data_IF_839111379672
#
_entry.id   IF_839111379672
#
_cell.length_a   1.000
_cell.length_b   1.000
_cell.length_c   1.000
_cell.angle_alpha   90.00
_cell.angle_beta   90.00
_cell.angle_gamma   90.00
#
_symmetry.space_group_name_H-M   'P 1'
#
loop_
_entity.id
_entity.type
_entity.pdbx_description
1 polymer ?
#
# COMPACT_ATOMS: atom_id res chain seq x y z
N UNK A 1 -8.33 -18.69 -46.66
CA UNK A 1 -8.99 -18.88 -45.16
C UNK A 1 -10.13 -18.94 -45.08
N UNK A 2 -11.17 -19.65 -44.83
CA UNK A 2 -12.61 -18.86 -44.22
C UNK A 2 -12.63 -18.91 -43.02
N UNK A 3 -12.97 -18.33 -42.35
CA UNK A 3 -13.38 -17.91 -41.11
C UNK A 3 -14.73 -18.73 -40.68
N UNK A 4 -15.06 -19.20 -39.80
CA UNK A 4 -16.07 -20.29 -38.95
C UNK A 4 -16.94 -19.14 -38.67
N UNK A 5 -18.26 -18.90 -39.46
CA UNK A 5 -19.22 -18.57 -39.44
C UNK A 5 -19.86 -18.25 -37.46
N UNK A 6 -19.45 -18.81 -36.54
CA UNK A 6 -19.72 -18.89 -35.69
C UNK A 6 -18.36 -18.39 -34.79
N UNK A 7 -17.20 -18.16 -35.37
CA UNK A 7 -16.41 -17.35 -34.60
C UNK A 7 -16.43 -15.84 -34.56
N UNK A 8 -16.45 -15.96 -32.84
CA UNK A 8 -16.65 -14.45 -31.89
C UNK A 8 -15.11 -13.41 -32.27
N UNK A 9 -15.85 -12.58 -33.61
CA UNK A 9 -14.84 -11.70 -33.83
C UNK A 9 -14.13 -11.00 -32.27
N UNK A 10 -13.55 -11.11 -31.62
CA UNK A 10 -12.96 -10.40 -30.29
C UNK A 10 -12.16 -9.39 -31.43
N UNK A 11 -12.89 -8.46 -31.91
CA UNK A 11 -12.51 -7.01 -32.36
C UNK A 11 -11.34 -6.48 -30.80
N UNK A 12 -10.22 -6.22 -30.43
CA UNK A 12 -9.41 -5.66 -30.03
C UNK A 12 -9.97 -4.04 -30.07
N UNK A 13 -10.50 -3.82 -29.30
CA UNK A 13 -10.68 -2.02 -29.47
C UNK A 13 -9.60 -1.27 -28.72
N UNK A 14 -8.65 -0.58 -29.71
CA UNK A 14 -7.78 0.40 -29.11
C UNK A 14 -8.07 0.59 -27.81
N UNK A 15 -7.18 0.28 -27.32
CA UNK A 15 -7.13 0.46 -25.69
C UNK A 15 -7.15 1.90 -25.45
N UNK A 16 -8.74 2.71 -25.38
CA UNK A 16 -8.47 4.16 -25.38
C UNK A 16 -9.10 4.26 -24.32
N UNK A 17 -7.66 4.52 -23.59
CA UNK A 17 -8.63 4.86 -21.94
C UNK A 17 -7.36 6.34 -21.64
N UNK A 18 -7.94 7.07 -20.59
CA UNK A 18 -7.50 8.14 -19.96
C UNK A 18 -5.56 7.58 -19.64
N UNK A 19 -5.64 6.62 -19.40
CA UNK A 19 -3.97 6.12 -19.01
C UNK A 19 -3.47 5.50 -20.31
N UNK A 20 -3.67 5.52 -21.53
CA UNK A 20 -2.83 5.30 -22.49
C UNK A 20 -2.20 6.14 -23.07
N UNK A 21 -0.47 6.20 -22.86
CA UNK A 21 0.45 7.06 -23.57
C UNK A 21 0.44 7.39 -24.83
N UNK A 22 -0.17 6.23 -26.01
CA UNK A 22 0.19 5.73 -27.09
C UNK A 22 -0.83 6.44 -27.92
N UNK A 23 -1.90 6.64 -27.06
CA UNK A 23 -3.59 7.72 -28.12
C UNK A 23 -3.22 9.26 -28.88
N UNK A 24 -3.29 9.17 -30.04
CA UNK A 24 -2.94 10.01 -30.33
C UNK A 24 -4.12 11.39 -29.77
N UNK A 25 -3.45 12.99 -29.70
CA UNK A 25 -4.15 13.74 -28.99
C UNK A 25 -6.00 13.69 -29.27
N UNK A 26 -6.01 13.53 -30.74
CA UNK A 26 -7.43 13.82 -31.68
C UNK A 26 -8.71 12.61 -31.04
N UNK A 27 -8.11 11.42 -30.28
CA UNK A 27 -8.44 10.45 -29.96
C UNK A 27 -9.00 10.10 -28.59
N UNK A 28 -8.52 11.38 -28.08
CA UNK A 28 -8.97 11.27 -26.43
C UNK A 28 -10.02 12.52 -26.11
N UNK A 29 -10.48 12.40 -25.31
CA UNK A 29 -12.04 12.97 -24.90
C UNK A 29 -10.98 14.64 -24.46
N UNK A 30 -11.88 15.58 -24.84
CA UNK A 30 -11.76 16.99 -24.18
C UNK A 30 -11.73 16.89 -22.93
N UNK A 31 -10.28 17.35 -21.91
CA UNK A 31 -10.69 17.41 -20.60
C UNK A 31 -9.37 15.96 -20.12
N UNK A 32 -10.02 15.19 -21.01
CA UNK A 32 -8.73 13.76 -20.84
C UNK A 32 -7.64 13.99 -21.07
N UNK A 33 -7.14 14.73 -21.98
CA UNK A 33 -5.75 14.88 -22.52
C UNK A 33 -4.65 15.10 -21.47
N UNK A 34 -5.39 15.56 -20.50
CA UNK A 34 -4.57 15.79 -19.15
C UNK A 34 -4.00 14.73 -18.58
N UNK A 35 -4.71 13.77 -18.51
CA UNK A 35 -4.76 12.48 -17.37
C UNK A 35 -3.15 11.85 -18.25
N UNK A 36 -3.70 12.07 -19.19
CA UNK A 36 -2.46 11.23 -20.52
C UNK A 36 -1.08 12.09 -20.05
N UNK A 37 -0.70 13.54 -20.11
CA UNK A 37 0.30 14.13 -19.79
C UNK A 37 0.87 13.82 -18.41
N UNK A 38 0.00 13.60 -17.54
CA UNK A 38 0.36 13.03 -16.01
C UNK A 38 1.16 11.64 -15.87
N UNK A 39 0.58 10.96 -16.47
CA UNK A 39 1.47 9.43 -16.36
C UNK A 39 2.56 8.88 -18.16
N UNK A 40 3.61 8.94 -17.21
CA UNK A 40 4.95 8.46 -18.12
C UNK A 40 4.92 6.57 -17.86
N UNK A 41 5.34 5.92 -18.92
CA UNK A 41 6.05 4.67 -19.07
C UNK A 41 7.25 5.04 -18.59
N UNK A 42 8.28 4.22 -17.59
CA UNK A 42 9.14 4.49 -17.44
C UNK A 42 9.87 3.13 -18.72
N UNK A 43 11.62 3.50 -18.78
CA UNK A 43 12.22 2.18 -19.54
C UNK A 43 11.89 0.55 -19.24
N UNK A 44 11.34 0.61 -18.26
CA UNK A 44 11.26 -1.01 -17.43
C UNK A 44 9.32 -1.24 -17.57
N UNK A 45 9.10 -0.32 -18.79
CA UNK A 45 7.45 -0.58 -18.93
C UNK A 45 6.59 -0.18 -17.88
N UNK A 46 6.49 0.44 -16.57
CA UNK A 46 6.36 0.75 -15.49
C UNK A 46 5.26 1.92 -15.78
N UNK A 47 4.17 1.94 -15.12
CA UNK A 47 3.60 3.36 -14.94
C UNK A 47 4.06 3.92 -14.21
N UNK A 48 4.68 5.42 -14.26
CA UNK A 48 5.01 6.26 -13.16
C UNK A 48 4.27 7.65 -13.57
N UNK A 49 4.41 8.80 -12.79
CA UNK A 49 3.70 9.94 -13.08
C UNK A 49 4.66 10.78 -13.44
N UNK A 50 4.36 11.84 -13.89
CA UNK A 50 5.49 13.16 -15.09
C UNK A 50 5.36 14.12 -13.68
N UNK A 51 6.66 14.45 -14.11
CA UNK A 51 7.02 15.78 -13.31
C UNK A 51 6.04 17.15 -13.32
N UNK A 52 5.73 17.62 -12.50
CA UNK A 52 4.70 18.74 -12.71
C UNK A 52 3.40 19.10 -12.63
N UNK A 53 2.62 17.98 -12.01
CA UNK A 53 1.57 17.92 -11.85
C UNK A 53 0.12 18.89 -11.23
N UNK A 54 -0.60 19.35 -11.81
CA UNK A 54 -0.96 20.52 -11.60
C UNK A 54 -2.82 19.76 -11.71
N UNK A 55 -4.20 20.09 -10.32
CA UNK A 55 -5.33 19.98 -11.03
C UNK A 55 -5.85 21.09 -11.75
N UNK A 56 -6.78 20.45 -12.29
CA UNK A 56 -7.97 21.33 -12.69
C UNK A 56 -8.75 21.76 -11.89
N UNK A 57 -8.47 23.35 -11.96
CA UNK A 57 -9.04 24.04 -11.52
C UNK A 57 -8.40 24.68 -10.28
N UNK A 58 -7.35 24.55 -10.19
CA UNK A 58 -6.55 25.13 -9.06
C UNK A 58 -6.05 26.43 -9.26
N UNK A 59 -6.16 27.39 -8.87
CA UNK A 59 -5.62 28.98 -8.90
C UNK A 59 -5.08 29.15 -7.54
N UNK A 60 -4.04 29.39 -7.14
CA UNK A 60 -2.91 29.98 -6.74
C UNK A 60 -1.54 29.47 -6.72
N UNK A 61 -0.96 30.80 -7.55
CA UNK A 61 0.58 30.44 -7.79
C UNK A 61 1.83 30.40 -6.28
N UNK A 62 1.00 30.59 -5.27
CA UNK A 62 1.44 31.05 -3.90
C UNK A 62 1.64 29.48 -2.62
N UNK A 63 2.91 28.91 -2.51
CA UNK A 63 3.66 29.09 -0.92
C UNK A 63 3.02 27.64 -0.47
N UNK A 64 3.07 26.84 -0.69
CA UNK A 64 3.88 25.65 0.56
C UNK A 64 4.42 24.65 -0.54
N UNK A 65 5.22 23.71 -0.17
CA UNK A 65 5.60 22.47 -1.30
C UNK A 65 4.09 21.21 -0.52
N UNK A 66 2.46 21.41 -1.54
CA UNK A 66 1.87 20.70 -1.52
C UNK A 66 2.43 19.60 -2.25
N UNK A 67 2.68 18.24 -1.31
CA UNK A 67 2.99 16.98 -1.83
C UNK A 67 2.23 15.97 -2.13
N UNK A 68 0.57 16.74 -2.45
CA UNK A 68 -0.58 16.14 -3.02
C UNK A 68 -0.56 14.97 -4.34
N UNK A 69 0.56 15.06 -4.84
CA UNK A 69 0.89 13.93 -5.63
C UNK A 69 2.07 13.46 -5.67
N UNK A 70 2.74 13.41 -4.19
CA UNK A 70 4.07 12.39 -3.62
C UNK A 70 5.09 12.47 -4.22
N UNK A 71 5.09 13.58 -4.98
CA UNK A 71 6.58 13.67 -6.12
C UNK A 71 8.00 13.91 -5.45
N UNK A 72 8.05 14.74 -4.23
CA UNK A 72 9.03 15.04 -3.62
C UNK A 72 9.54 13.58 -2.35
N UNK A 73 8.43 12.83 -2.37
CA UNK A 73 8.43 11.58 -1.57
C UNK A 73 8.62 11.95 0.24
N UNK A 74 8.87 13.47 0.46
CA UNK A 74 9.27 13.86 1.59
C UNK A 74 10.94 13.48 1.66
N UNK A 75 12.06 14.14 0.82
CA UNK A 75 13.14 13.93 0.95
C UNK A 75 13.58 13.57 3.31
N UNK A 76 13.96 13.37 3.51
CA UNK A 76 14.12 12.63 4.91
C UNK A 76 14.24 13.81 6.24
N UNK A 77 14.45 14.88 5.42
CA UNK A 77 14.65 16.27 6.02
C UNK A 77 13.26 17.44 5.90
N UNK A 78 12.32 16.11 5.60
CA UNK A 78 10.68 17.33 5.56
C UNK A 78 10.21 16.27 6.13
N UNK A 79 10.14 16.17 7.24
CA UNK A 79 8.84 15.61 8.39
C UNK A 79 8.34 17.20 8.88
N UNK A 80 6.90 17.47 8.63
CA UNK A 80 6.54 18.65 9.39
C UNK A 80 6.81 19.11 10.73
N UNK A 81 7.93 19.65 11.59
CA UNK A 81 8.17 20.24 12.44
C UNK A 81 9.62 21.22 11.66
N UNK A 82 9.46 22.73 11.75
CA UNK A 82 10.92 23.42 11.77
C UNK A 82 12.19 22.98 12.24
N UNK A 83 13.14 21.69 10.60
CA UNK A 83 13.64 21.41 10.74
C UNK A 83 15.14 22.20 10.69
N UNK A 84 15.76 22.16 11.78
CA UNK A 84 17.25 22.55 11.91
C UNK A 84 18.26 21.78 10.86
N UNK A 85 18.99 21.88 9.92
CA UNK A 85 19.69 20.97 9.25
C UNK A 85 20.82 20.60 10.07
N UNK A 86 20.68 19.24 9.80
CA UNK A 86 21.62 18.24 10.54
C UNK A 86 21.09 16.82 10.50
N UNK A 87 21.51 15.91 10.02
CA UNK A 87 21.48 14.30 9.63
C UNK A 87 20.33 14.05 8.80
N UNK A 88 20.34 14.17 7.68
CA UNK A 88 19.73 13.36 6.82
C UNK A 88 20.65 12.14 6.16
N UNK A 89 20.24 10.88 6.05
CA UNK A 89 20.55 10.09 4.77
C UNK A 89 19.94 10.69 3.29
N UNK A 90 20.85 11.49 2.27
CA UNK A 90 20.64 11.19 0.89
C UNK A 90 19.68 10.43 0.09
N UNK A 91 18.06 10.26 0.07
CA UNK A 91 17.54 9.05 -0.01
C UNK A 91 16.83 9.43 -1.34
N UNK A 92 17.66 9.35 -2.43
CA UNK A 92 16.66 8.93 -3.49
C UNK A 92 15.29 8.45 -3.71
N UNK A 93 14.66 8.96 -4.68
CA UNK A 93 13.13 9.02 -5.04
C UNK A 93 13.11 7.44 -4.79
N UNK A 94 12.02 6.48 -4.26
CA UNK A 94 11.74 5.14 -4.75
C UNK A 94 10.73 4.96 -5.18
N UNK A 95 10.75 3.94 -6.02
CA UNK A 95 9.40 3.37 -6.23
C UNK A 95 7.86 3.17 -5.35
N UNK A 96 6.90 3.70 -5.79
CA UNK A 96 5.99 3.22 -5.34
C UNK A 96 4.83 1.99 -5.54
N UNK A 97 5.30 0.99 -3.97
CA UNK A 97 5.48 -0.16 -4.01
C UNK A 97 3.55 -0.82 -3.25
N UNK A 98 3.29 0.34 -2.86
CA UNK A 98 1.54 0.24 -2.19
C UNK A 98 0.84 1.28 -2.27
N UNK A 99 -0.36 0.90 -2.88
CA UNK A 99 -1.65 1.97 -2.99
C UNK A 99 -2.90 1.29 -2.33
N UNK A 100 -3.54 1.76 -1.15
CA UNK A 100 -4.30 1.22 -0.46
C UNK A 100 -5.40 2.13 0.10
N UNK A 101 -6.58 1.79 -0.13
CA UNK A 101 -7.60 2.85 0.00
C UNK A 101 -8.22 2.24 1.58
N UNK A 102 -7.98 2.93 2.64
CA UNK A 102 -8.47 2.31 3.94
C UNK A 102 -10.08 2.93 3.99
N UNK A 103 -10.77 2.49 5.17
CA UNK A 103 -11.99 3.19 4.89
C UNK A 103 -12.30 2.89 6.25
N UNK A 104 -12.94 3.80 7.92
CA UNK A 104 -12.94 3.68 9.05
C UNK A 104 -14.40 3.56 9.14
N UNK A 105 -14.74 3.08 10.01
CA UNK A 105 -16.18 2.66 10.45
C UNK A 105 -16.74 3.55 10.49
N UNK A 106 -16.44 4.66 10.53
CA UNK A 106 -17.25 5.91 10.56
C UNK A 106 -17.36 6.63 9.15
N UNK A 107 -17.10 5.79 7.83
CA UNK A 107 -17.08 6.16 6.94
C UNK A 107 -15.94 6.87 6.27
N UNK A 108 -15.33 7.50 6.88
CA UNK A 108 -14.16 8.45 6.90
C UNK A 108 -13.23 7.81 5.65
N UNK A 109 -12.65 7.93 4.40
CA UNK A 109 -11.61 7.12 3.89
C UNK A 109 -10.70 8.14 3.54
N UNK A 110 -9.29 7.18 3.59
CA UNK A 110 -7.92 7.57 3.41
C UNK A 110 -7.32 6.53 2.63
N UNK A 111 -6.31 7.32 1.99
CA UNK A 111 -5.17 7.06 0.54
C UNK A 111 -4.26 7.04 1.24
N UNK A 112 -3.31 5.20 1.36
CA UNK A 112 -2.30 5.35 1.37
C UNK A 112 -1.34 5.14 0.38
N UNK A 113 0.00 5.41 0.50
CA UNK A 113 1.02 5.26 0.05
C UNK A 113 2.10 4.35 0.47
N UNK A 114 2.94 3.72 -0.04
CA UNK A 114 4.31 3.19 0.38
C UNK A 114 5.15 2.61 -0.46
N UNK A 115 6.33 3.30 -0.46
CA UNK A 115 7.75 3.19 -0.94
C UNK A 115 8.57 1.66 -0.22
N UNK A 116 9.41 1.17 -0.50
CA UNK A 116 10.22 -0.06 0.42
C UNK A 116 10.56 0.40 1.72
N UNK A 117 10.96 1.82 1.80
CA UNK A 117 11.17 2.12 3.48
C UNK A 117 10.33 3.44 3.94
N UNK A 118 9.33 3.66 3.18
CA UNK A 118 8.18 4.94 3.85
C UNK A 118 6.83 4.52 3.59
N UNK A 119 5.77 4.60 4.62
CA UNK A 119 4.37 4.52 4.58
C UNK A 119 4.04 6.13 4.76
N UNK A 120 2.86 6.29 3.73
CA UNK A 120 1.94 7.49 3.70
C UNK A 120 0.40 7.70 3.98
N UNK A 121 0.43 8.67 4.83
CA UNK A 121 -1.23 8.58 4.80
C UNK A 121 -1.48 9.71 4.40
N UNK A 122 -2.64 10.17 2.79
CA UNK A 122 -2.92 11.31 2.60
C UNK A 122 -4.30 12.02 3.28
N UNK A 123 -4.01 13.10 3.85
CA UNK A 123 -4.49 14.09 4.45
C UNK A 123 -5.30 15.08 3.84
N UNK A 124 -6.92 14.82 3.26
CA UNK A 124 -7.83 15.73 2.57
C UNK A 124 -7.88 17.49 3.28
N UNK A 125 -7.89 17.41 4.09
CA UNK A 125 -7.80 18.67 4.87
C UNK A 125 -6.85 19.40 4.43
N UNK A 126 -5.56 19.07 4.84
CA UNK A 126 -4.46 19.64 4.18
C UNK A 126 -3.43 19.73 2.83
N UNK A 127 -4.64 18.90 1.70
CA UNK A 127 -4.09 18.23 0.75
C UNK A 127 -2.57 18.08 0.85
N UNK A 128 -2.47 16.62 1.45
CA UNK A 128 -0.83 16.31 1.58
C UNK A 128 -0.78 15.41 2.15
N UNK A 129 0.33 14.68 1.48
CA UNK A 129 0.79 13.21 2.52
C UNK A 129 1.72 13.55 3.81
N UNK A 130 0.85 12.70 4.49
CA UNK A 130 2.00 12.47 6.14
C UNK A 130 3.26 11.27 5.78
N UNK A 131 3.91 11.54 6.31
CA UNK A 131 4.88 10.27 6.69
C UNK A 131 4.11 9.72 7.92
N UNK A 132 4.04 8.34 8.06
CA UNK A 132 3.26 7.19 8.89
C UNK A 132 4.46 6.48 9.79
N UNK A 133 5.17 6.07 8.30
CA UNK A 133 6.47 5.04 9.05
C UNK A 133 7.94 5.37 8.32
N UNK A 134 8.96 5.68 8.40
CA UNK A 134 10.08 5.57 8.00
C UNK A 134 11.18 4.49 8.66
N UNK A 135 11.34 3.87 7.71
CA UNK A 135 12.37 2.64 8.01
C UNK A 135 13.33 2.38 6.77
N UNK A 136 14.52 2.38 7.33
CA UNK A 136 15.57 1.98 6.40
C UNK A 136 16.16 0.79 6.13
N UNK A 137 14.93 0.40 4.53
CA UNK A 137 15.02 -1.26 4.24
C UNK A 137 15.79 -1.70 2.99
N UNK A 138 16.92 -2.45 2.89
CA UNK A 138 17.75 -2.63 1.82
C UNK A 138 16.68 -2.79 0.10
N UNK A 139 15.18 -3.32 0.62
CA UNK A 139 14.21 -4.12 0.14
C UNK A 139 12.94 -4.57 0.27
N UNK A 140 12.14 -4.97 -0.26
CA UNK A 140 10.56 -5.28 0.06
C UNK A 140 9.48 -4.59 -0.62
N UNK A 141 8.58 -4.89 -0.52
CA UNK A 141 7.20 -4.23 -0.42
C UNK A 141 6.33 -4.56 0.18
N UNK A 142 5.81 -3.28 0.70
CA UNK A 142 4.70 -3.29 1.83
C UNK A 142 3.43 -4.03 1.20
N UNK A 143 2.82 -4.81 1.77
CA UNK A 143 1.17 -4.80 2.06
C UNK A 143 0.40 -4.26 2.64
N UNK A 144 -0.84 -4.52 2.57
CA UNK A 144 -2.03 -3.97 3.82
C UNK A 144 -3.15 -4.64 3.40
N UNK A 145 -3.80 -4.53 4.55
CA UNK A 145 -5.39 -4.81 4.80
C UNK A 145 -5.59 -4.14 5.92
N UNK A 146 -7.38 -4.47 5.97
CA UNK A 146 -7.85 -3.72 6.83
C UNK A 146 -8.54 -4.33 7.87
N UNK A 147 -8.84 -4.16 9.11
CA UNK A 147 -10.49 -4.79 9.63
C UNK A 147 -10.89 -3.42 10.84
N UNK A 148 -11.71 -3.15 10.26
CA UNK A 148 -12.50 -1.98 11.02
C UNK A 148 -11.56 -0.68 10.60
N UNK A 149 -10.73 -0.13 12.04
CA UNK A 149 -10.24 0.72 11.83
C UNK A 149 -8.85 0.64 11.60
N UNK A 150 -8.55 -0.47 12.07
CA UNK A 150 -7.00 -0.89 12.21
C UNK A 150 -6.57 -1.71 10.71
N UNK A 151 -5.78 -0.46 9.92
CA UNK A 151 -4.86 -1.44 8.63
C UNK A 151 -3.61 -1.53 9.10
N UNK A 152 -3.45 -3.30 8.90
CA UNK A 152 -2.37 -3.67 9.25
C UNK A 152 -1.34 -3.76 8.17
N UNK A 153 -0.18 -3.32 8.31
CA UNK A 153 0.84 -3.24 7.21
C UNK A 153 2.09 -4.53 7.78
N UNK A 154 2.30 -5.28 6.31
CA UNK A 154 3.33 -6.36 6.48
C UNK A 154 4.37 -6.07 5.51
N UNK A 155 5.69 -6.67 5.80
CA UNK A 155 6.46 -6.83 4.87
C UNK A 155 7.62 -7.49 4.79
N UNK A 156 7.84 -8.57 3.92
CA UNK A 156 9.05 -9.77 4.49
C UNK A 156 10.36 -9.20 4.82
N UNK A 157 10.81 -8.29 5.10
CA UNK A 157 12.19 -7.86 5.87
C UNK A 157 12.11 -6.95 6.96
N UNK A 158 10.76 -6.92 7.67
CA UNK A 158 10.44 -6.19 8.87
C UNK A 158 9.42 -6.86 9.85
N UNK A 159 9.15 -6.38 10.71
CA UNK A 159 7.97 -6.88 11.88
C UNK A 159 6.47 -6.31 11.22
N UNK A 160 5.63 -6.92 11.54
CA UNK A 160 4.53 -6.01 11.19
C UNK A 160 4.00 -5.30 11.75
N UNK A 161 3.36 -4.58 11.56
CA UNK A 161 2.93 -2.87 12.35
C UNK A 161 1.68 -2.60 11.68
N UNK A 162 0.91 -2.27 12.49
CA UNK A 162 -0.15 -1.23 12.51
C UNK A 162 -0.35 0.17 12.48
N UNK A 163 -1.93 1.10 12.26
CA UNK A 163 -1.83 2.31 12.05
C UNK A 163 -3.46 2.04 12.21
N UNK A 164 -3.89 2.91 12.89
CA UNK A 164 -5.42 3.06 13.48
C UNK A 164 -5.39 4.30 12.69
N UNK A 165 -6.78 4.64 12.36
CA UNK A 165 -7.03 5.54 11.83
C UNK A 165 -6.96 7.42 12.67
N UNK A 166 -6.11 7.91 11.80
CA UNK A 166 -5.39 9.47 12.43
C UNK A 166 -4.59 8.98 13.80
N UNK A 167 -4.10 7.77 13.93
CA UNK A 167 -3.56 7.86 15.19
C UNK A 167 -2.53 8.69 15.45
N UNK A 168 -1.90 9.27 16.34
CA UNK A 168 -1.33 10.39 16.62
C UNK A 168 0.39 10.28 16.55
N UNK A 169 1.25 10.33 15.88
CA UNK A 169 2.55 10.74 16.39
C UNK A 169 3.08 10.34 17.85
N UNK A 170 4.02 9.34 18.14
CA UNK A 170 4.21 8.86 19.83
C UNK A 170 5.13 9.10 20.23
N UNK A 171 6.23 9.54 19.32
CA UNK A 171 7.58 9.56 19.38
C UNK A 171 8.01 10.86 18.81
N UNK A 172 9.19 11.31 19.47
CA UNK A 172 10.23 12.07 18.76
C UNK A 172 10.74 12.10 17.04
N UNK A 173 10.33 10.69 16.64
CA UNK A 173 10.67 10.46 15.32
C UNK A 173 9.24 10.59 14.40
N UNK A 174 8.19 11.18 14.95
CA UNK A 174 7.12 11.39 14.23
C UNK A 174 6.79 10.38 13.60
N UNK A 175 6.39 9.12 14.18
CA UNK A 175 6.07 8.13 13.49
C UNK A 175 4.34 7.76 14.01
N UNK A 176 3.67 7.36 13.51
CA UNK A 176 1.87 7.39 13.71
C UNK A 176 1.81 5.79 13.76
N UNK A 177 2.86 4.65 13.45
CA UNK A 177 2.55 2.96 13.65
C UNK A 177 2.63 2.78 14.28
N UNK A 178 2.34 1.03 14.66
CA UNK A 178 2.99 0.43 15.79
C UNK A 178 3.13 -0.80 15.75
N UNK A 179 4.26 -1.41 16.51
CA UNK A 179 4.40 -3.24 16.48
C UNK A 179 3.35 -3.13 16.90
N UNK A 180 2.89 -5.00 16.87
CA UNK A 180 1.91 -5.59 17.11
C UNK A 180 2.46 -6.66 18.23
N UNK A 181 1.98 -5.98 19.58
CA UNK A 181 3.03 -7.35 20.65
C UNK A 181 2.66 -8.62 20.56
N UNK A 182 1.49 -8.85 20.13
CA UNK A 182 0.94 -10.83 20.28
C UNK A 182 1.44 -11.27 19.32
N UNK A 183 2.38 -10.90 18.50
CA UNK A 183 2.87 -11.49 17.41
C UNK A 183 4.06 -11.88 17.97
N UNK A 184 4.64 -11.05 19.12
CA UNK A 184 6.07 -11.83 19.41
C UNK A 184 5.64 -13.31 20.75
N UNK A 185 4.15 -13.39 20.57
CA UNK A 185 4.14 -14.65 21.57
C UNK A 185 4.20 -15.96 20.61
N UNK A 186 3.95 -15.57 19.55
CA UNK A 186 3.91 -16.92 18.34
C UNK A 186 4.98 -16.89 17.50
N UNK A 187 6.20 -15.35 18.07
CA UNK A 187 7.39 -15.41 17.34
C UNK A 187 7.33 -15.26 15.29
N UNK A 188 5.91 -14.70 15.33
CA UNK A 188 5.69 -14.13 13.79
C UNK A 188 6.44 -12.76 13.70
N UNK A 189 7.28 -13.31 13.05
CA UNK A 189 8.10 -11.97 13.22
C UNK A 189 8.27 -11.27 11.85
N UNK A 190 7.66 -11.70 10.64
CA UNK A 190 7.94 -11.33 9.08
C UNK A 190 6.64 -12.28 8.89
N UNK A 191 5.90 -11.22 7.79
CA UNK A 191 4.92 -11.82 7.66
C UNK A 191 4.86 -10.99 5.49
N UNK A 192 4.88 -11.79 4.52
CA UNK A 192 4.59 -11.43 3.25
C UNK A 192 3.82 -11.24 2.54
N UNK A 193 2.65 -12.06 3.05
CA UNK A 193 1.31 -11.96 2.25
C UNK A 193 -0.11 -11.56 3.42
N UNK A 194 -0.88 -10.53 3.77
CA UNK A 194 -2.25 -10.08 4.08
C UNK A 194 -3.19 -10.16 3.52
N UNK A 195 -4.06 -11.00 4.33
CA UNK A 195 -5.38 -10.38 3.82
C UNK A 195 -6.48 -10.91 4.53
N UNK A 196 -7.64 -9.66 4.54
CA UNK A 196 -8.50 -9.67 5.58
C UNK A 196 -9.68 -10.14 4.80
N UNK A 197 -10.98 -11.53 5.75
CA UNK A 197 -11.58 -11.90 4.74
C UNK A 197 -13.06 -12.28 5.89
N UNK A 198 -14.31 -11.71 5.68
CA UNK A 198 -15.29 -12.10 6.93
C UNK A 198 -15.13 -11.75 8.47
N UNK A 199 -14.22 -10.73 8.50
CA UNK A 199 -13.64 -10.32 9.89
C UNK A 199 -12.63 -11.19 10.82
N UNK A 200 -11.68 -11.52 9.94
CA UNK A 200 -10.65 -12.61 10.03
C UNK A 200 -9.56 -12.11 8.81
N UNK A 201 -8.65 -11.48 10.35
CA UNK A 201 -7.21 -11.48 9.33
C UNK A 201 -6.27 -11.99 8.83
N UNK A 202 -5.84 -12.74 8.03
CA UNK A 202 -4.53 -13.84 7.29
C UNK A 202 -3.59 -13.43 6.62
N UNK A 203 -2.48 -14.49 7.73
CA UNK A 203 -1.03 -13.66 7.41
C UNK A 203 -0.75 -15.03 7.08
N UNK A 204 0.16 -15.01 5.90
CA UNK A 204 0.72 -16.50 5.31
C UNK A 204 1.95 -15.84 4.57
N UNK A 205 2.86 -16.85 4.55
CA UNK A 205 4.93 -16.99 4.36
C UNK A 205 5.20 -16.20 5.18
N UNK A 206 5.22 -16.69 6.57
CA UNK A 206 5.46 -16.14 7.48
C UNK A 206 6.80 -16.75 7.66
N UNK A 207 7.69 -15.89 8.78
CA UNK A 207 8.63 -16.27 9.61
C UNK A 207 8.65 -16.15 11.09
N UNK A 208 8.78 -17.52 11.80
CA UNK A 208 8.27 -17.78 13.08
C UNK A 208 10.21 -17.74 13.84
N UNK A 209 10.36 -16.98 13.95
CA UNK A 209 11.62 -16.35 15.02
C UNK A 209 12.26 -16.09 13.87
N UNK A 210 13.20 -17.00 13.00
CA UNK A 210 14.30 -16.86 12.56
C UNK A 210 14.40 -18.44 11.57
N UNK A 211 13.21 -18.69 11.69
CA UNK A 211 12.66 -20.23 10.04
C UNK A 211 11.83 -19.51 9.42
N UNK A 212 11.68 -19.50 8.00
CA UNK A 212 11.02 -19.23 6.69
C UNK A 212 10.11 -20.70 7.14
N UNK A 213 8.58 -19.91 7.02
CA UNK A 213 7.80 -21.12 6.52
C UNK A 213 6.92 -20.39 5.73
N UNK A 214 7.28 -20.82 4.72
CA UNK A 214 6.21 -20.73 2.96
C UNK A 214 5.02 -20.88 3.17
N UNK A 215 4.66 -22.45 3.63
CA UNK A 215 3.56 -23.00 3.73
C UNK A 215 2.09 -22.39 4.49
N UNK A 216 3.13 -22.05 5.40
CA UNK A 216 2.32 -21.90 6.70
C UNK A 216 1.04 -19.97 6.76
N UNK A 217 -0.40 -20.83 6.62
CA UNK A 217 -1.25 -19.92 7.07
C UNK A 217 -1.98 -19.65 8.48
N UNK A 218 -1.63 -18.13 9.33
CA UNK A 218 -2.05 -18.19 10.12
C UNK A 218 -3.26 -17.13 10.19
N UNK A 219 -4.55 -17.13 11.07
CA UNK A 219 -5.63 -16.12 11.10
C UNK A 219 -5.88 -16.36 12.73
N UNK A 220 -6.60 -14.39 12.66
CA UNK A 220 -6.68 -14.05 13.76
C UNK A 220 -8.12 -14.41 14.40
N UNK A 221 -8.26 -14.14 15.56
CA UNK A 221 -9.64 -13.77 16.21
C UNK A 221 -10.58 -13.11 15.66
N UNK A 222 -11.91 -13.36 15.36
CA UNK A 222 -12.90 -12.96 15.35
C UNK A 222 -13.03 -11.32 15.45
N UNK A 223 -12.99 -10.15 14.37
CA UNK A 223 -13.15 -8.67 14.36
C UNK A 223 -11.62 -8.34 15.79
N UNK A 224 -10.85 -9.20 15.70
CA UNK A 224 -9.68 -9.09 16.36
C UNK A 224 -8.23 -9.14 15.57
N UNK A 225 -7.58 -8.17 14.94
CA UNK A 225 -6.97 -8.59 13.78
C UNK A 225 -5.52 -9.01 14.98
N UNK A 226 -5.32 -8.85 15.82
CA UNK A 226 -3.82 -9.03 16.18
C UNK A 226 -3.93 -10.01 17.51
N UNK A 227 -5.15 -10.55 17.51
CA UNK A 227 -5.77 -11.81 18.49
C UNK A 227 -5.29 -13.07 17.33
N UNK A 228 -3.92 -13.74 17.42
CA UNK A 228 -3.35 -14.93 16.83
C UNK A 228 -2.87 -16.08 17.23
N UNK A 229 -3.15 -16.25 18.49
CA UNK A 229 -3.11 -17.20 20.09
C UNK A 229 -4.22 -17.72 20.45
N UNK A 230 -4.35 -18.86 18.92
CA UNK A 230 -5.12 -20.05 20.08
C UNK A 230 -5.32 -19.92 21.26
N UNK A 231 -6.80 -19.96 21.24
CA UNK A 231 -7.96 -20.19 22.67
C UNK A 231 -9.13 -20.97 22.69
N UNK A 232 -9.43 -21.04 24.00
CA UNK A 232 -10.80 -22.73 24.01
C UNK A 232 -11.82 -21.78 22.87
N UNK A 233 -11.87 -20.77 22.99
CA UNK A 233 -13.07 -19.58 22.43
C UNK A 233 -12.68 -19.24 21.24
N UNK A 234 -11.40 -19.29 20.67
CA UNK A 234 -11.30 -18.44 19.71
C UNK A 234 -10.84 -19.15 18.49
N UNK A 235 -11.48 -18.02 17.70
CA UNK A 235 -11.03 -18.57 16.04
C UNK A 235 -9.94 -18.78 15.74
N UNK A 236 -8.81 -18.19 16.08
CA UNK A 236 -7.86 -17.70 16.25
C UNK A 236 -6.92 -19.14 15.60
N UNK A 237 -5.90 -19.34 14.70
CA UNK A 237 -5.37 -20.34 14.25
C UNK A 237 -4.64 -20.45 13.00
N UNK A 238 -3.47 -21.38 13.32
CA UNK A 238 -2.86 -21.73 11.28
C UNK A 238 -3.50 -23.32 10.85
N UNK A 239 -2.84 -23.16 10.08
CA UNK A 239 -2.60 -24.47 9.27
C UNK A 239 -1.64 -24.10 8.39
N UNK A 240 -0.96 -25.39 8.15
CA UNK A 240 0.51 -25.81 7.37
C UNK A 240 -0.43 -26.32 5.90
N UNK A 241 -0.03 -25.53 4.58
CA UNK A 241 0.15 -26.74 3.29
C UNK A 241 0.85 -27.74 3.23
N UNK A 242 0.38 -27.72 2.06
CA UNK A 242 1.46 -29.35 1.74
C UNK A 242 3.04 -29.09 2.06
N UNK A 243 3.47 -30.39 1.98
CA UNK A 243 5.38 -30.13 1.86
C UNK A 243 5.21 -29.53 0.75
N UNK A 244 6.11 -28.49 0.78
CA UNK A 244 7.07 -27.56 -0.23
C UNK A 244 6.00 -26.65 -1.09
N UNK A 245 4.73 -26.47 -0.74
CA UNK A 245 4.14 -25.22 -1.12
C UNK A 245 4.76 -24.08 -0.77
N UNK A 246 4.12 -22.92 -1.93
CA UNK A 246 4.43 -21.42 -1.28
C UNK A 246 3.05 -20.33 -1.43
N UNK A 247 2.83 -20.19 -0.13
CA UNK A 247 1.71 -18.64 -0.54
C UNK A 247 2.72 -17.53 -1.54
N UNK A 248 1.89 -17.44 -2.71
CA UNK A 248 2.61 -16.52 -3.55
C UNK A 248 1.16 -15.43 -3.68
N UNK A 249 0.06 -15.68 -3.44
CA UNK A 249 -0.97 -14.30 -3.05
C UNK A 249 -1.49 -14.98 -2.01
N UNK A 250 -2.59 -14.19 -1.82
CA UNK A 250 -4.53 -13.87 -1.37
C UNK A 250 -4.74 -12.96 -1.89
N UNK A 251 -6.10 -13.28 -2.07
CA UNK A 251 -7.09 -12.55 -2.86
C UNK A 251 -8.67 -12.93 -2.49
N UNK A 252 -9.56 -12.27 -1.87
CA UNK A 252 -10.81 -12.83 -1.35
C UNK A 252 -11.76 -13.13 -2.66
N UNK A 253 -11.95 -14.44 -2.38
CA UNK A 253 -12.89 -14.62 -3.62
C UNK A 253 -14.71 -14.57 -2.80
N UNK A 254 -15.23 -13.71 -3.85
CA UNK A 254 -16.17 -12.94 -3.61
C UNK A 254 -16.81 -12.32 -2.03
N UNK A 255 -18.06 -11.44 -2.71
CA UNK A 255 -18.48 -10.63 -1.82
C UNK A 255 -17.77 -9.40 -1.24
N UNK A 256 -17.23 -8.45 -2.14
CA UNK A 256 -16.88 -6.95 -1.64
C UNK A 256 -18.20 -6.26 -1.46
#
# INVERSE_FOLDING_TARGET
>A
MQISPNAKLYEMRPLTGPLDPQSSPDTVAAGAHRWVQNFRVNTAGNLQRSNGWQRFMYSSPDSSNNNADLRNQFPLNDVEAPATPSQIATGTEEDITLLFNATSTNGDTKLLAGTKSRIYSYNQKTNNYRIIRNVSLSSGKWKAAQLDDDVVFVNENTKPIYWKFDQPAENAVNESVREIESFGEIGLNRVRHIQEWRGLMFYGNVHEGNEWVPDRLVWSDFKKPFAVTPGTESLAGYQDLGHGEDIVGMEPLGNA
#
